data_IF_785281675111
#
_entry.id   IF_785281675111
#
_cell.length_a   1.000
_cell.length_b   1.000
_cell.length_c   1.000
_cell.angle_alpha   90.00
_cell.angle_beta   90.00
_cell.angle_gamma   90.00
#
_symmetry.space_group_name_H-M   'P 1'
#
loop_
_entity.id
_entity.type
_entity.pdbx_description
1 polymer ?
#
# COMPACT_ATOMS: atom_id res chain seq x y z
N UNK A 1 2.24 9.62 -15.13
CA UNK A 1 1.74 8.26 -15.20
C UNK A 1 0.15 8.70 -14.80
N UNK A 2 -0.83 8.39 -15.46
CA UNK A 2 -2.18 8.22 -15.18
C UNK A 2 -2.45 7.13 -13.81
N UNK A 3 -2.77 7.58 -12.83
CA UNK A 3 -3.34 6.98 -11.35
C UNK A 3 -4.16 6.83 -11.02
N UNK A 4 -5.30 7.35 -12.25
CA UNK A 4 -7.01 7.29 -11.61
C UNK A 4 -7.51 6.25 -11.40
N UNK A 5 -7.26 4.77 -11.98
CA UNK A 5 -7.64 3.59 -11.33
C UNK A 5 -6.95 3.05 -10.02
N UNK A 6 -6.80 3.89 -9.10
CA UNK A 6 -6.39 3.72 -8.35
C UNK A 6 -7.49 3.82 -7.06
N UNK A 7 -7.92 5.27 -7.48
CA UNK A 7 -9.11 5.81 -6.54
C UNK A 7 -10.57 5.59 -6.82
N UNK A 8 -10.72 3.92 -7.39
CA UNK A 8 -12.34 3.52 -7.82
C UNK A 8 -12.21 3.42 -6.36
N UNK A 9 -13.81 3.22 -6.11
CA UNK A 9 -14.72 2.51 -4.72
C UNK A 9 -13.98 1.25 -5.13
N UNK A 10 -13.54 0.88 -3.78
CA UNK A 10 -13.42 -0.62 -3.14
C UNK A 10 -14.88 -1.27 -3.23
N UNK A 11 -14.87 -2.69 -3.79
CA UNK A 11 -15.73 -3.44 -4.00
C UNK A 11 -16.32 -3.84 -2.06
N UNK A 12 -17.44 -3.75 -2.01
CA UNK A 12 -18.40 -4.66 -0.72
C UNK A 12 -18.90 -6.17 -1.26
N UNK A 13 -18.33 -7.40 -0.55
CA UNK A 13 -18.82 -8.19 -0.76
C UNK A 13 -20.08 -8.29 -0.48
N UNK A 14 -20.80 -8.88 -1.17
CA UNK A 14 -22.80 -9.14 -1.12
C UNK A 14 -23.33 -7.57 -1.41
N UNK A 15 -22.95 -6.78 -1.79
CA UNK A 15 -23.52 -5.62 -2.84
C UNK A 15 -23.08 -5.59 -4.01
N UNK A 16 -24.49 -5.67 -4.86
CA UNK A 16 -24.08 -5.54 -6.23
C UNK A 16 -23.19 -3.87 -6.89
N UNK A 17 -22.51 -3.39 -7.17
CA UNK A 17 -22.07 -2.61 -7.66
C UNK A 17 -22.29 -2.18 -9.21
N UNK A 18 -23.57 -1.92 -9.15
CA UNK A 18 -24.12 -1.72 -10.81
C UNK A 18 -23.58 -0.36 -11.38
N UNK A 19 -22.38 0.37 -10.71
CA UNK A 19 -21.44 1.62 -11.34
C UNK A 19 -21.28 0.98 -12.69
N UNK A 20 -20.94 1.28 -13.40
CA UNK A 20 -20.25 0.55 -14.76
C UNK A 20 -18.85 0.86 -14.26
N UNK A 21 -18.19 0.12 -13.92
CA UNK A 21 -16.69 -0.15 -14.04
C UNK A 21 -16.03 0.33 -15.74
N UNK A 22 -15.56 1.32 -15.87
CA UNK A 22 -14.88 1.79 -16.84
C UNK A 22 -13.73 1.03 -16.95
N UNK A 23 -13.88 0.04 -17.55
CA UNK A 23 -12.88 -1.11 -17.46
C UNK A 23 -12.06 -0.87 -18.76
N UNK A 24 -12.81 -0.18 -19.47
CA UNK A 24 -11.56 0.47 -20.98
C UNK A 24 -10.76 1.54 -20.09
N UNK A 25 -11.05 2.27 -19.46
CA UNK A 25 -10.33 3.47 -19.04
C UNK A 25 -8.98 2.95 -17.86
N UNK A 26 -8.98 1.00 -17.95
CA UNK A 26 -7.77 0.47 -17.53
C UNK A 26 -6.95 -0.13 -18.01
N UNK A 27 -7.48 0.13 -19.61
CA UNK A 27 -7.08 -1.02 -20.75
C UNK A 27 -6.58 0.51 -21.80
N UNK A 28 -6.69 1.35 -21.73
CA UNK A 28 -6.56 1.97 -22.68
C UNK A 28 -5.03 3.00 -22.74
N UNK A 29 -4.38 2.82 -21.56
CA UNK A 29 -2.65 3.06 -21.71
C UNK A 29 -2.48 1.87 -19.86
N UNK A 30 -0.78 1.54 -20.56
CA UNK A 30 -0.07 0.30 -20.10
C UNK A 30 0.24 1.29 -18.49
N UNK A 31 -0.42 2.87 -18.01
CA UNK A 31 0.00 2.99 -16.68
C UNK A 31 -0.20 1.88 -15.61
N UNK A 32 -1.27 1.01 -15.66
CA UNK A 32 -1.32 0.54 -14.34
C UNK A 32 0.06 -0.62 -14.32
N UNK A 33 0.33 -1.32 -15.68
CA UNK A 33 1.63 -2.38 -15.87
C UNK A 33 2.75 -1.84 -15.54
N UNK A 34 3.21 -0.17 -16.01
CA UNK A 34 4.02 0.83 -15.21
C UNK A 34 3.73 0.86 -14.28
N UNK A 35 2.94 1.26 -13.65
CA UNK A 35 2.81 1.46 -11.97
C UNK A 35 3.90 -0.25 -11.22
N UNK A 36 2.36 -0.82 -11.60
CA UNK A 36 3.15 -2.45 -11.19
C UNK A 36 4.57 -2.83 -10.93
N UNK A 37 5.20 -2.39 -12.14
CA UNK A 37 6.47 -2.95 -12.55
C UNK A 37 7.32 -1.61 -11.58
N UNK A 38 7.11 -0.76 -11.70
CA UNK A 38 7.99 0.31 -10.77
C UNK A 38 7.48 0.33 -9.03
N UNK A 39 6.33 -0.29 -8.91
CA UNK A 39 6.20 -1.21 -7.61
C UNK A 39 7.16 -2.13 -7.24
N UNK A 40 7.00 -3.07 -8.36
CA UNK A 40 7.79 -4.21 -8.00
C UNK A 40 8.75 -4.49 -8.18
N UNK A 41 9.43 -3.40 -8.91
CA UNK A 41 10.97 -3.64 -9.24
C UNK A 41 11.96 -2.65 -8.73
N UNK A 42 11.51 -1.77 -8.39
CA UNK A 42 12.38 -0.29 -7.22
C UNK A 42 13.02 -0.82 -5.95
N UNK A 43 13.52 -0.19 -5.98
CA UNK A 43 13.97 -0.06 -4.13
C UNK A 43 13.02 0.02 -3.04
N UNK A 44 12.90 -1.00 -2.01
CA UNK A 44 11.92 -0.53 -1.01
C UNK A 44 11.57 1.31 -0.75
N UNK A 45 12.76 1.96 -0.36
CA UNK A 45 12.84 3.51 -0.38
C UNK A 45 12.13 4.03 -1.27
N UNK A 46 12.24 3.93 -3.04
CA UNK A 46 11.53 3.94 -3.96
C UNK A 46 9.83 3.94 -3.37
N UNK A 47 9.86 2.60 -3.34
CA UNK A 47 8.54 2.16 -3.64
C UNK A 47 7.57 2.89 -1.77
N UNK A 48 8.44 3.35 -0.89
CA UNK A 48 7.75 3.55 -0.23
C UNK A 48 7.18 5.04 -0.36
N UNK A 49 8.12 5.67 -1.31
CA UNK A 49 7.93 6.89 -1.75
C UNK A 49 6.96 7.18 -2.55
N UNK A 50 6.91 6.28 -3.16
CA UNK A 50 5.60 6.55 -3.96
C UNK A 50 4.10 5.89 -3.62
N UNK A 51 4.31 5.66 -2.62
CA UNK A 51 3.01 4.84 -1.46
C UNK A 51 2.98 6.19 -0.83
N UNK A 52 3.25 6.95 -0.64
CA UNK A 52 3.51 8.26 0.05
C UNK A 52 2.60 9.43 -1.13
N UNK A 53 3.45 9.06 -2.43
CA UNK A 53 2.32 10.38 -3.22
C UNK A 53 1.41 9.50 -3.01
N UNK A 54 1.13 8.50 -3.46
CA UNK A 54 -0.46 7.78 -3.64
C UNK A 54 -1.25 8.36 -2.38
N UNK A 55 -0.83 8.34 -0.93
CA UNK A 55 -1.70 8.53 -0.24
C UNK A 55 -2.19 10.14 -0.26
N UNK A 56 -0.76 10.67 -0.57
CA UNK A 56 -0.98 12.22 -0.69
C UNK A 56 -2.01 13.18 -1.53
N UNK A 57 -1.85 12.02 -2.56
CA UNK A 57 -2.98 12.42 -4.18
C UNK A 57 -4.44 12.29 -3.62
N UNK A 58 -4.81 11.28 -3.31
CA UNK A 58 -5.99 10.70 -3.11
C UNK A 58 -6.25 9.77 -1.73
N UNK A 59 -7.78 9.22 -2.07
CA UNK A 59 -7.83 8.25 -0.62
C UNK A 59 -7.68 6.44 -2.11
N UNK A 60 -7.02 5.94 -1.95
CA UNK A 60 -6.21 4.80 -3.03
C UNK A 60 -7.36 3.17 -2.52
N UNK A 61 -7.92 2.82 -3.34
CA UNK A 61 -8.81 1.58 -2.81
C UNK A 61 -7.39 0.43 -3.13
N UNK A 62 -7.60 0.09 -2.07
CA UNK A 62 -6.89 -1.18 -0.96
C UNK A 62 -6.93 -2.28 -1.78
N UNK A 63 -7.51 -2.93 -2.45
CA UNK A 63 -8.11 -3.83 -3.35
C UNK A 63 -7.41 -4.06 -4.27
N UNK A 64 -7.25 -2.93 -5.37
CA UNK A 64 -6.43 -2.15 -6.34
C UNK A 64 -4.76 -2.33 -6.43
N UNK A 65 -4.53 -1.61 -5.11
CA UNK A 65 -3.22 -1.39 -4.62
C UNK A 65 -2.80 -2.09 -3.95
N UNK A 66 -3.38 -3.28 -3.45
CA UNK A 66 -2.98 -5.07 -3.23
C UNK A 66 -2.45 -5.71 -4.22
N UNK A 67 -3.67 -5.72 -5.15
CA UNK A 67 -3.13 -5.92 -6.41
C UNK A 67 -1.81 -5.56 -7.72
N UNK A 68 -1.59 -4.68 -7.19
CA UNK A 68 -0.33 -4.08 -7.87
C UNK A 68 1.37 -4.89 -6.93
N UNK A 69 1.01 -4.77 -5.59
CA UNK A 69 2.00 -5.59 -4.72
C UNK A 69 2.33 -7.18 -4.78
N UNK A 70 0.54 -8.08 -5.30
CA UNK A 70 0.81 -9.33 -5.35
C UNK A 70 -0.77 -9.79 -5.36
N UNK A 71 -0.65 -11.32 -5.36
CA UNK A 71 -1.81 -11.68 -5.52
C UNK A 71 -2.62 -12.27 -4.19
N UNK A 72 -3.73 -12.96 -4.42
CA UNK A 72 -4.26 -13.59 -3.50
C UNK A 72 -4.49 -12.80 -1.80
N UNK A 73 -5.06 -11.88 -2.01
CA UNK A 73 -5.87 -10.99 -1.06
C UNK A 73 -6.73 -11.37 -0.17
N UNK A 74 -6.68 -11.89 1.27
CA UNK A 74 -7.07 -12.75 2.31
C UNK A 74 -7.50 -11.39 3.24
N UNK A 75 -8.79 -11.77 3.48
CA UNK A 75 -9.33 -10.94 4.72
C UNK A 75 -9.45 -11.91 5.58
N UNK A 76 -8.86 -11.07 6.69
CA UNK A 76 -8.70 -11.60 8.23
C UNK A 76 -9.54 -10.86 9.44
N UNK A 77 -9.91 -11.17 10.07
CA UNK A 77 -10.31 -10.16 11.32
C UNK A 77 -9.31 -10.51 12.39
N UNK A 78 -9.01 -9.06 12.96
CA UNK A 78 -8.13 -9.75 14.21
C UNK A 78 -8.42 -8.59 15.32
N UNK A 79 -9.08 -9.00 16.36
CA UNK A 79 -9.47 -7.89 17.33
C UNK A 79 -10.30 -7.21 17.00
N UNK A 80 -11.56 -7.41 16.73
CA UNK A 80 -12.49 -6.61 15.84
C UNK A 80 -11.94 -4.91 14.35
N UNK A 81 -10.69 -5.48 14.54
CA UNK A 81 -10.06 -4.90 13.09
C UNK A 81 -10.27 -5.95 11.39
N UNK A 82 -10.66 -5.17 10.82
CA UNK A 82 -10.80 -5.99 9.18
C UNK A 82 -9.44 -5.44 8.71
N UNK A 83 -8.49 -6.69 8.10
CA UNK A 83 -7.23 -6.67 7.62
C UNK A 83 -7.62 -7.11 6.08
N UNK A 84 -6.74 -6.55 5.25
CA UNK A 84 -6.77 -7.46 4.22
C UNK A 84 -5.18 -7.52 3.61
N UNK A 85 -5.03 -8.72 3.81
CA UNK A 85 -3.26 -9.37 3.63
C UNK A 85 -3.33 -9.81 2.21
N UNK A 86 -1.86 -9.83 1.68
CA UNK A 86 -1.41 -10.51 0.41
C UNK A 86 -0.35 -11.59 1.50
N UNK A 87 -1.28 -12.92 0.90
CA UNK A 87 -0.48 -14.19 0.85
C UNK A 87 0.81 -14.40 -0.18
N UNK A 88 0.71 -13.49 -1.38
CA UNK A 88 1.88 -13.88 -2.46
C UNK A 88 2.40 -12.28 -3.11
N UNK A 89 3.53 -12.01 -2.23
CA UNK A 89 4.33 -10.70 -2.59
C UNK A 89 4.77 -11.12 -3.99
N UNK A 90 4.52 -10.04 -4.93
CA UNK A 90 5.59 -10.24 -6.23
C UNK A 90 6.83 -9.14 -6.58
N UNK A 91 7.36 -8.98 -5.36
CA UNK A 91 8.31 -8.29 -5.02
C UNK A 91 9.68 -9.19 -5.37
N UNK A 92 10.61 -7.91 -6.72
CA UNK A 92 11.54 -8.84 -6.66
C UNK A 92 13.00 -9.15 -6.26
N UNK A 93 13.37 -8.03 -5.31
CA UNK A 93 13.87 -8.13 -4.25
C UNK A 93 13.74 -8.81 -2.58
N UNK A 94 13.14 -9.21 -2.69
CA UNK A 94 12.11 -10.42 -1.44
C UNK A 94 12.34 -9.53 -0.20
N UNK A 95 12.28 -8.13 -0.45
CA UNK A 95 12.48 -6.86 0.79
C UNK A 95 11.30 -6.88 1.29
N UNK A 96 10.43 -7.12 1.57
CA UNK A 96 8.76 -6.96 2.51
C UNK A 96 8.86 -8.85 2.35
N UNK A 97 8.28 -9.06 3.58
CA UNK A 97 8.10 -10.46 4.51
C UNK A 97 6.02 -10.22 4.37
N UNK A 98 5.84 -9.50 4.37
CA UNK A 98 4.08 -9.42 4.85
C UNK A 98 4.16 -8.05 4.24
N UNK A 99 2.21 -7.96 3.69
CA UNK A 99 1.75 -6.45 3.95
C UNK A 99 0.08 -6.82 4.13
N UNK A 100 -0.51 -5.98 5.50
CA UNK A 100 -1.89 -5.85 6.15
C UNK A 100 -2.27 -4.25 5.76
N UNK A 101 -3.40 -4.11 5.21
CA UNK A 101 -4.36 -2.90 5.27
C UNK A 101 -5.32 -2.93 6.38
N UNK A 102 -5.40 -2.38 7.44
CA UNK A 102 -6.42 -2.12 7.91
C UNK A 102 -7.48 -0.68 7.38
N UNK A 103 -8.31 -1.46 7.05
CA UNK A 103 -9.85 -0.70 6.64
C UNK A 103 -10.47 -0.75 7.49
N UNK A 104 -11.27 0.73 7.33
CA UNK A 104 -12.35 0.81 7.97
C UNK A 104 -13.71 0.34 7.86
N UNK A 105 -14.40 -0.17 8.90
CA UNK A 105 -15.27 -1.06 8.68
C UNK A 105 -16.44 -0.79 7.96
N UNK A 106 -17.05 0.44 8.07
CA UNK A 106 -18.13 1.54 7.08
C UNK A 106 -18.08 1.40 5.60
N UNK A 107 -16.55 2.75 6.12
CA UNK A 107 -16.27 2.95 4.61
C UNK A 107 -15.27 2.42 3.68
N UNK A 108 -14.52 1.47 4.37
CA UNK A 108 -13.90 0.66 3.19
C UNK A 108 -12.40 1.44 3.00
N UNK A 109 -12.32 2.50 3.33
CA UNK A 109 -11.37 3.60 3.68
C UNK A 109 -9.67 2.56 4.65
N UNK A 110 -8.56 3.25 3.90
CA UNK A 110 -7.58 3.09 4.13
C UNK A 110 -7.01 3.54 5.83
N UNK A 111 -6.89 2.67 6.50
CA UNK A 111 -6.37 3.64 7.93
C UNK A 111 -5.29 3.32 8.03
N UNK A 112 -4.69 2.02 7.77
CA UNK A 112 -3.27 1.98 7.94
C UNK A 112 -2.93 0.45 7.13
N UNK A 113 -1.43 1.02 6.62
CA UNK A 113 -0.78 -0.02 5.47
C UNK A 113 0.55 -0.28 6.32
N UNK A 114 0.22 -1.74 7.18
CA UNK A 114 1.47 -2.82 7.52
C UNK A 114 2.19 -3.15 6.50
N UNK A 115 3.71 -2.98 6.41
CA UNK A 115 4.54 -3.45 5.59
C UNK A 115 6.16 -4.44 6.92
N UNK A 116 5.52 -5.22 6.71
CA UNK A 116 7.19 -6.23 7.13
C UNK A 116 8.23 -6.32 6.14
N UNK A 117 9.13 -5.90 6.74
CA UNK A 117 10.35 -6.03 5.76
C UNK A 117 11.66 -6.83 6.35
N UNK A 118 12.90 -6.86 5.62
CA UNK A 118 13.86 -7.54 6.76
C UNK A 118 14.98 -6.34 7.17
N UNK A 119 15.64 -6.03 8.33
CA UNK A 119 16.44 -5.81 8.95
C UNK A 119 17.34 -4.58 7.85
N UNK A 120 18.00 -5.34 7.33
CA UNK A 120 18.50 -4.33 6.40
C UNK A 120 17.49 -3.45 5.15
N UNK A 121 16.56 -3.86 4.72
CA UNK A 121 15.37 -3.22 3.62
C UNK A 121 15.50 -1.94 4.74
N UNK A 122 14.85 -2.13 6.10
CA UNK A 122 14.08 -0.85 7.08
C UNK A 122 15.36 -0.01 7.18
N UNK A 123 16.40 -0.31 7.56
CA UNK A 123 18.07 0.54 7.31
C UNK A 123 18.56 1.50 6.31
N UNK A 124 17.99 0.83 5.39
CA UNK A 124 17.88 1.47 4.17
C UNK A 124 16.75 2.50 3.71
N UNK A 125 15.73 2.26 3.97
CA UNK A 125 14.75 3.01 4.01
C UNK A 125 14.44 4.33 4.86
N UNK A 126 14.88 3.56 5.94
CA UNK A 126 15.31 4.60 7.03
C UNK A 126 16.48 6.23 6.98
N UNK A 127 17.15 5.51 6.09
CA UNK A 127 18.70 6.59 5.89
C UNK A 127 17.90 7.22 4.65
N UNK A 128 17.08 7.02 3.82
CA UNK A 128 16.93 7.81 2.21
C UNK A 128 15.77 8.13 2.67
N UNK A 129 14.75 8.11 3.62
CA UNK A 129 13.56 8.52 3.25
C UNK A 129 13.51 9.68 4.33
N UNK A 130 13.30 11.04 3.19
CA UNK A 130 13.35 12.29 3.75
C UNK A 130 12.24 13.29 3.65
N UNK A 131 12.05 14.08 4.39
CA UNK A 131 10.13 14.89 4.74
C UNK A 131 11.41 16.90 4.57
N UNK A 132 11.41 16.54 2.85
CA UNK A 132 11.96 17.84 2.52
C UNK A 132 11.28 19.24 2.52
N UNK A 133 9.93 18.99 2.42
CA UNK A 133 8.86 19.81 2.53
C UNK A 133 8.25 19.80 3.92
N UNK A 134 8.96 18.95 5.42
CA UNK A 134 8.16 18.98 6.49
C UNK A 134 6.24 18.41 6.69
N UNK A 135 5.91 17.88 5.46
CA UNK A 135 4.84 17.80 5.53
C UNK A 135 4.35 16.04 6.02
N UNK A 136 5.22 15.26 6.52
CA UNK A 136 4.83 14.09 6.72
C UNK A 136 5.65 14.02 8.14
N UNK A 137 4.80 13.37 9.26
CA UNK A 137 5.40 13.06 10.36
C UNK A 137 6.06 11.46 10.61
N UNK A 138 6.87 11.40 10.61
CA UNK A 138 8.03 10.22 10.72
C UNK A 138 8.17 10.13 12.00
N UNK A 139 7.93 8.86 12.43
CA UNK A 139 8.18 8.93 14.27
C UNK A 139 8.70 7.22 13.79
N UNK A 140 9.92 6.68 14.61
CA UNK A 140 10.33 5.49 14.38
C UNK A 140 11.37 4.78 15.58
N UNK A 141 11.87 3.97 15.50
CA UNK A 141 13.01 3.00 16.77
C UNK A 141 13.67 1.82 15.77
N UNK A 142 14.20 0.93 15.99
CA UNK A 142 14.90 0.31 15.48
C UNK A 142 14.29 -1.15 14.79
N UNK A 143 12.87 -1.04 15.56
CA UNK A 143 12.36 -2.31 15.14
C UNK A 143 11.24 -1.77 14.27
N UNK A 144 10.66 -0.32 14.47
CA UNK A 144 9.28 0.11 13.40
C UNK A 144 9.61 1.68 13.20
N UNK A 145 8.93 1.87 11.84
CA UNK A 145 8.59 2.86 11.39
C UNK A 145 7.55 3.45 11.01
N UNK A 146 6.60 4.54 11.37
CA UNK A 146 5.46 5.19 11.30
C UNK A 146 5.68 6.65 10.29
N UNK A 147 4.68 6.66 9.30
CA UNK A 147 4.59 7.73 8.67
C UNK A 147 2.87 7.87 8.82
N UNK A 148 2.78 8.97 9.20
CA UNK A 148 1.27 9.69 9.00
C UNK A 148 1.20 10.82 7.62
N UNK A 149 0.46 10.28 6.92
CA UNK A 149 0.05 11.27 5.63
C UNK A 149 -1.00 11.17 5.75
N UNK A 150 -1.86 12.57 5.95
CA UNK A 150 -3.18 13.14 6.01
C UNK A 150 -3.73 12.54 7.62
N UNK A 151 -4.81 11.42 7.48
CA UNK A 151 -5.20 10.39 8.94
C UNK A 151 -4.74 9.38 8.60
N UNK A 152 -3.82 9.12 7.92
CA UNK A 152 -3.63 7.16 7.56
C UNK A 152 -2.27 7.06 7.79
N UNK A 153 -1.92 5.92 8.23
CA UNK A 153 -0.24 5.66 8.52
C UNK A 153 0.32 4.60 7.49
N UNK A 154 1.19 4.68 7.12
CA UNK A 154 1.82 3.76 6.62
C UNK A 154 2.98 3.13 7.34
N UNK A 155 3.28 2.04 7.55
CA UNK A 155 3.95 1.65 9.22
C UNK A 155 5.09 0.05 8.34
N UNK A 156 6.15 0.21 8.70
CA UNK A 156 7.21 -0.58 8.69
C UNK A 156 7.27 -1.33 9.49
N UNK A 157 7.67 -2.33 9.73
CA UNK A 157 7.71 -3.10 10.92
C UNK A 157 9.27 -4.06 10.49
N UNK A 158 10.69 -4.26 11.43
CA UNK A 158 11.36 -5.03 10.96
C UNK A 158 10.76 -6.39 11.42
N UNK A 159 11.19 -7.53 10.42
CA UNK A 159 11.01 -9.13 10.90
C UNK A 159 12.47 -9.66 11.04
N UNK A 160 12.69 -10.16 12.11
CA UNK A 160 13.68 -10.93 12.33
C UNK A 160 13.23 -12.22 11.03
N UNK A 161 14.10 -12.85 10.12
CA UNK A 161 13.60 -13.68 9.55
C UNK A 161 14.62 -15.20 10.24
#
# INVERSE_FOLDING_TARGET
>A
MNREFLYTRPYTPGKIDDTPVDLDSWFLDDSREKLEDELRKSSLSSLITELIEIFQDDEPNYQVLLGLLGDKIIKEVREDKILYCLEEILRTDKDINKIEIEVDDQTLHIKTMNIFVTESSYLNVKNEISNPDGKLFIEGDNDSMSILIRDKYIVLYVVNG
#
